data_IF_193245881326
#
_entry.id   IF_193245881326
#
_cell.length_a   1.000
_cell.length_b   1.000
_cell.length_c   1.000
_cell.angle_alpha   90.00
_cell.angle_beta   90.00
_cell.angle_gamma   90.00
#
_symmetry.space_group_name_H-M   'P 1'
#
loop_
_entity.id
_entity.type
_entity.pdbx_description
1 polymer ?
#
# COMPACT_ATOMS: atom_id res chain seq x y z
N UNK A 1 -39.36 3.05 -43.02
CA UNK A 1 -39.23 3.64 -41.26
C UNK A 1 -38.15 3.87 -40.88
N UNK A 2 -38.26 5.44 -41.09
CA UNK A 2 -36.97 5.92 -40.82
C UNK A 2 -37.17 6.68 -38.84
N UNK A 3 -36.86 6.65 -38.29
CA UNK A 3 -36.19 7.23 -36.97
C UNK A 3 -35.97 8.80 -36.72
N UNK A 4 -37.15 9.67 -36.28
CA UNK A 4 -36.94 10.77 -36.88
C UNK A 4 -35.64 11.03 -35.88
N UNK A 5 -34.28 12.24 -36.39
CA UNK A 5 -33.48 12.25 -35.60
C UNK A 5 -33.78 12.79 -33.97
N UNK A 6 -33.28 12.40 -33.00
CA UNK A 6 -33.28 13.40 -31.34
C UNK A 6 -33.04 14.94 -31.58
N UNK A 7 -34.02 15.91 -31.30
CA UNK A 7 -33.94 16.92 -31.48
C UNK A 7 -33.39 17.22 -29.88
N UNK A 8 -32.00 17.57 -30.43
CA UNK A 8 -31.64 17.58 -29.51
C UNK A 8 -31.41 19.34 -29.25
N UNK A 9 -32.53 19.96 -27.60
CA UNK A 9 -32.50 21.14 -27.81
C UNK A 9 -31.40 22.48 -27.87
N UNK A 10 -31.29 22.61 -29.03
CA UNK A 10 -30.01 23.44 -29.02
C UNK A 10 -29.96 24.68 -28.78
N UNK A 11 -31.32 25.07 -28.60
CA UNK A 11 -32.03 26.19 -27.98
C UNK A 11 -31.92 27.08 -26.65
N UNK A 12 -31.01 26.61 -25.83
CA UNK A 12 -30.84 27.44 -24.87
C UNK A 12 -29.57 26.89 -24.06
N UNK A 13 -28.48 27.18 -24.50
CA UNK A 13 -26.97 27.30 -24.02
C UNK A 13 -27.02 27.88 -21.95
N UNK A 14 -28.41 28.19 -21.94
CA UNK A 14 -28.19 28.55 -20.09
C UNK A 14 -28.07 27.17 -19.59
N UNK A 15 -26.43 27.32 -18.96
CA UNK A 15 -26.04 26.26 -17.57
C UNK A 15 -27.39 26.60 -16.20
N UNK A 16 -27.83 25.77 -15.64
CA UNK A 16 -28.16 25.60 -14.38
C UNK A 16 -27.81 26.26 -14.20
N UNK A 17 -28.18 26.82 -12.82
CA UNK A 17 -28.33 27.91 -11.47
C UNK A 17 -27.15 27.57 -10.77
N UNK A 18 -26.91 25.90 -10.57
CA UNK A 18 -26.25 25.35 -9.76
C UNK A 18 -24.79 24.63 -10.43
N UNK A 19 -24.64 24.62 -12.15
CA UNK A 19 -23.87 23.79 -12.49
C UNK A 19 -22.36 24.76 -11.56
N UNK A 20 -22.37 25.84 -11.30
CA UNK A 20 -21.40 25.91 -10.87
C UNK A 20 -21.27 26.05 -9.08
N UNK A 21 -22.22 25.50 -7.98
CA UNK A 21 -22.65 25.15 -7.10
C UNK A 21 -20.95 24.49 -6.85
N UNK A 22 -20.36 24.57 -5.46
CA UNK A 22 -19.69 23.58 -4.74
C UNK A 22 -20.53 22.43 -4.54
N UNK A 23 -19.66 21.47 -4.48
CA UNK A 23 -19.91 19.96 -4.12
C UNK A 23 -20.52 20.05 -2.77
N UNK A 24 -21.74 19.36 -2.63
CA UNK A 24 -22.65 19.23 -1.20
C UNK A 24 -21.70 18.69 -0.47
N UNK A 25 -21.40 19.27 1.20
CA UNK A 25 -20.40 18.59 1.80
C UNK A 25 -20.80 16.95 2.24
N UNK A 26 -19.87 16.16 2.36
CA UNK A 26 -20.16 14.85 2.41
C UNK A 26 -21.18 14.05 3.58
N UNK A 27 -21.36 14.95 4.87
CA UNK A 27 -21.73 15.20 6.23
C UNK A 27 -23.31 15.52 5.96
N UNK A 28 -23.57 16.35 4.93
CA UNK A 28 -24.80 16.48 4.97
C UNK A 28 -25.75 15.85 4.01
N UNK A 29 -24.60 14.92 3.00
CA UNK A 29 -25.86 13.67 2.20
C UNK A 29 -25.29 12.14 2.81
N UNK A 30 -24.43 12.41 3.66
CA UNK A 30 -24.04 10.64 4.24
C UNK A 30 -23.51 11.37 5.86
N UNK A 31 -24.53 10.68 7.35
CA UNK A 31 -23.77 10.75 8.38
C UNK A 31 -22.21 10.86 8.54
N UNK A 32 -21.44 11.96 8.90
CA UNK A 32 -19.94 11.65 9.33
C UNK A 32 -19.71 10.50 9.91
N UNK A 33 -19.02 9.28 9.82
CA UNK A 33 -18.77 8.40 10.47
C UNK A 33 -17.76 8.31 11.64
N UNK A 34 -17.84 7.71 12.50
CA UNK A 34 -16.58 7.44 13.87
C UNK A 34 -15.64 6.85 13.49
N UNK A 35 -14.71 6.84 14.19
CA UNK A 35 -12.88 6.95 14.34
C UNK A 35 -13.10 4.90 13.76
N UNK A 36 -11.94 4.93 13.70
CA UNK A 36 -11.40 3.61 12.88
C UNK A 36 -11.31 2.70 14.41
N UNK A 37 -12.50 1.56 15.07
CA UNK A 37 -11.80 0.51 15.78
C UNK A 37 -11.77 -0.89 15.03
N UNK A 38 -10.58 -0.95 14.84
CA UNK A 38 -9.97 -2.44 14.38
C UNK A 38 -10.22 -3.06 15.54
N UNK A 39 -10.90 -4.47 14.91
CA UNK A 39 -11.36 -5.58 15.90
C UNK A 39 -10.05 -6.44 15.14
N UNK A 40 -8.73 -6.79 15.17
CA UNK A 40 -8.01 -7.92 15.10
C UNK A 40 -7.57 -8.34 16.12
N UNK A 41 -8.65 -9.39 16.93
CA UNK A 41 -7.67 -10.28 17.92
C UNK A 41 -6.37 -10.48 17.74
N UNK A 42 -5.57 -10.90 18.59
CA UNK A 42 -4.25 -11.66 18.47
C UNK A 42 -3.29 -11.12 17.50
N UNK A 43 -3.67 -10.08 16.73
CA UNK A 43 -2.06 -8.87 16.20
C UNK A 43 -1.46 -8.59 17.34
N UNK A 44 -1.73 -7.66 18.08
CA UNK A 44 -1.12 -7.47 19.30
C UNK A 44 -0.05 -8.56 19.92
N UNK A 45 -0.85 -9.33 20.32
CA UNK A 45 0.14 -10.95 20.92
C UNK A 45 1.64 -10.85 19.99
N UNK A 46 1.12 -10.94 19.13
CA UNK A 46 2.96 -10.78 18.20
C UNK A 46 4.00 -9.85 18.71
N UNK A 47 3.45 -8.97 19.35
CA UNK A 47 4.29 -6.90 18.77
C UNK A 47 4.78 -7.11 20.78
N UNK A 48 5.46 -6.57 21.07
CA UNK A 48 6.15 -6.37 22.08
C UNK A 48 5.56 -5.03 22.58
N UNK A 49 5.81 -4.27 23.85
CA UNK A 49 5.22 -3.26 24.56
C UNK A 49 5.74 -1.96 23.24
N UNK A 50 6.75 -2.23 23.12
CA UNK A 50 7.87 -0.84 22.54
C UNK A 50 6.99 -1.00 21.28
N UNK A 51 7.01 -2.10 20.34
CA UNK A 51 6.32 -1.96 19.03
C UNK A 51 5.06 -1.49 18.86
N UNK A 52 3.82 -2.58 19.69
CA UNK A 52 2.84 -1.77 20.27
C UNK A 52 2.67 -0.11 20.46
N UNK A 53 3.68 0.71 21.29
CA UNK A 53 3.64 1.83 21.33
C UNK A 53 4.00 2.57 19.89
N UNK A 54 4.76 2.10 19.02
CA UNK A 54 4.83 2.94 17.81
C UNK A 54 3.93 2.28 16.62
N UNK A 55 3.34 1.42 16.52
CA UNK A 55 2.33 1.13 16.19
C UNK A 55 1.42 2.16 16.25
N UNK A 56 1.02 2.31 17.76
CA UNK A 56 -0.19 3.06 17.53
C UNK A 56 0.08 4.56 17.62
N UNK A 57 1.44 5.42 17.55
CA UNK A 57 2.09 6.06 17.78
C UNK A 57 1.66 6.63 15.85
N UNK A 58 1.91 6.02 14.98
CA UNK A 58 1.64 5.89 13.71
C UNK A 58 0.65 6.17 13.81
N UNK A 59 -0.01 5.37 13.77
CA UNK A 59 -1.64 5.02 13.62
C UNK A 59 -2.41 6.65 14.11
N UNK A 60 -2.12 7.09 15.25
CA UNK A 60 -2.97 8.17 15.75
C UNK A 60 -2.63 9.80 14.85
N UNK A 61 -0.95 9.48 13.89
CA UNK A 61 -0.47 10.83 13.44
C UNK A 61 -1.52 10.62 12.03
N UNK A 62 -1.46 9.13 11.77
CA UNK A 62 -1.89 9.41 10.33
C UNK A 62 -3.40 9.60 10.21
N UNK A 63 -4.23 9.30 11.50
CA UNK A 63 -5.88 9.34 11.82
C UNK A 63 -5.77 10.95 11.92
N UNK A 64 -5.08 11.59 12.89
CA UNK A 64 -5.05 12.85 12.44
C UNK A 64 -5.25 13.72 11.62
N UNK A 65 -3.81 13.45 10.80
CA UNK A 65 -2.95 14.91 10.36
C UNK A 65 -3.37 13.89 8.86
N UNK A 66 -3.85 12.92 8.35
CA UNK A 66 -3.45 12.56 6.48
C UNK A 66 -4.93 12.19 6.60
N UNK A 67 -5.66 11.21 7.03
CA UNK A 67 -7.09 11.17 7.00
C UNK A 67 -7.81 12.23 6.50
N UNK A 68 -8.08 13.43 7.29
CA UNK A 68 -8.64 14.46 7.20
C UNK A 68 -8.66 15.27 5.34
N UNK A 69 -7.69 15.03 4.77
CA UNK A 69 -7.02 15.68 4.13
C UNK A 69 -6.45 14.65 2.37
N UNK A 70 -6.34 13.52 2.65
CA UNK A 70 -5.84 12.47 1.81
C UNK A 70 -7.05 12.84 0.29
N UNK A 71 -8.04 12.68 0.73
CA UNK A 71 -9.20 12.42 -0.10
C UNK A 71 -8.87 13.45 -1.54
N UNK A 72 -8.84 14.73 -0.76
CA UNK A 72 -8.78 15.67 -1.99
C UNK A 72 -7.51 16.33 -2.57
N UNK A 73 -6.52 15.50 -1.69
CA UNK A 73 -4.98 15.41 -2.13
C UNK A 73 -4.84 14.34 -3.69
N UNK A 74 -5.37 13.03 -3.05
CA UNK A 74 -5.74 12.55 -4.08
C UNK A 74 -6.11 12.72 -5.41
N UNK A 75 -7.19 13.06 -5.20
CA UNK A 75 -8.27 13.47 -6.47
C UNK A 75 -7.35 14.96 -7.12
N UNK A 76 -6.81 15.45 -6.67
CA UNK A 76 -6.16 16.45 -7.06
C UNK A 76 -4.56 16.10 -7.83
N UNK A 77 -4.39 14.65 -7.62
CA UNK A 77 -2.57 14.12 -7.80
C UNK A 77 -1.59 15.11 -7.23
N UNK A 78 -2.23 15.86 -6.10
CA UNK A 78 -0.92 16.42 -5.55
C UNK A 78 -0.30 15.96 -4.09
N UNK A 79 0.69 16.28 -3.40
CA UNK A 79 1.21 15.83 -2.38
C UNK A 79 1.36 16.71 -1.20
N UNK A 80 1.02 16.26 -0.54
CA UNK A 80 0.64 16.90 0.60
C UNK A 80 1.77 17.42 1.69
N UNK A 81 3.10 18.47 0.91
CA UNK A 81 3.97 18.39 1.57
C UNK A 81 4.14 18.98 3.51
N UNK A 82 2.79 19.79 3.34
CA UNK A 82 2.75 19.52 5.10
C UNK A 82 2.75 18.59 5.89
N UNK A 83 2.83 16.56 5.51
CA UNK A 83 2.36 15.99 6.05
C UNK A 83 4.12 15.62 6.59
N UNK A 84 5.18 16.05 5.85
CA UNK A 84 6.45 15.66 6.03
C UNK A 84 7.14 16.26 7.22
N UNK A 85 6.87 17.24 7.67
CA UNK A 85 7.17 17.51 9.06
C UNK A 85 6.66 16.05 10.19
N UNK A 86 5.50 16.06 9.91
CA UNK A 86 5.09 15.07 10.68
C UNK A 86 5.44 13.95 10.93
N UNK A 87 5.40 13.12 10.15
CA UNK A 87 6.09 12.13 9.90
C UNK A 87 7.53 12.04 9.64
N UNK A 88 8.66 13.17 10.43
CA UNK A 88 9.47 13.42 10.71
C UNK A 88 9.56 13.50 12.09
N UNK A 89 8.53 14.10 13.17
CA UNK A 89 8.07 13.69 14.24
C UNK A 89 7.90 12.26 14.63
N UNK A 90 7.44 11.21 14.03
CA UNK A 90 7.48 10.13 13.83
C UNK A 90 8.93 9.14 14.44
N UNK A 91 9.98 9.70 14.27
CA UNK A 91 11.24 9.01 13.80
C UNK A 91 11.15 7.85 13.70
N UNK A 92 10.78 7.45 12.26
CA UNK A 92 10.35 5.89 12.03
C UNK A 92 11.41 5.97 10.35
N UNK A 93 11.70 7.01 9.76
CA UNK A 93 12.53 6.94 8.96
C UNK A 93 13.90 6.49 9.15
N UNK A 94 14.44 5.94 8.01
CA UNK A 94 16.04 4.93 8.79
C UNK A 94 15.85 4.15 9.70
N UNK A 95 14.21 3.58 9.74
CA UNK A 95 13.75 2.09 9.95
C UNK A 95 14.51 1.38 11.25
N UNK A 96 15.48 0.04 10.91
CA UNK A 96 16.48 -0.90 11.30
C UNK A 96 17.64 -0.03 11.25
N UNK A 97 18.34 1.24 10.72
CA UNK A 97 19.55 1.35 10.91
C UNK A 97 19.97 1.99 12.23
N UNK A 98 20.83 1.81 12.53
CA UNK A 98 21.79 1.76 13.70
C UNK A 98 22.52 2.92 13.52
N UNK A 99 22.59 3.81 14.40
CA UNK A 99 23.54 5.15 14.53
C UNK A 99 23.10 6.27 13.43
N UNK A 100 23.83 7.18 13.71
CA UNK A 100 23.71 7.99 12.14
C UNK A 100 21.76 9.06 11.89
N UNK A 101 21.36 9.57 13.26
CA UNK A 101 20.45 9.80 13.81
C UNK A 101 19.33 8.96 13.32
N UNK A 102 19.18 7.51 12.47
CA UNK A 102 17.91 7.04 12.72
C UNK A 102 18.06 6.73 13.52
N UNK A 103 16.39 5.67 14.22
CA UNK A 103 15.87 5.09 15.33
C UNK A 103 16.42 3.78 15.68
N UNK A 104 16.86 3.05 14.79
CA UNK A 104 17.43 1.85 15.25
C UNK A 104 16.54 0.71 15.25
N UNK A 105 14.84 1.16 15.17
CA UNK A 105 14.26 0.08 15.43
C UNK A 105 13.90 -1.71 14.92
N UNK A 106 13.34 -1.79 15.83
CA UNK A 106 12.92 -3.54 15.56
C UNK A 106 12.72 -3.54 14.18
N UNK A 107 12.17 -4.95 13.68
CA UNK A 107 12.02 -5.16 12.39
C UNK A 107 10.41 -5.44 12.43
N UNK A 108 10.13 -6.04 13.46
CA UNK A 108 8.44 -5.87 13.75
C UNK A 108 7.86 -4.13 14.08
N UNK A 109 8.70 -3.54 14.79
CA UNK A 109 8.12 -2.04 14.65
C UNK A 109 7.92 -1.26 13.57
N UNK A 110 9.25 -1.69 12.38
CA UNK A 110 9.34 -0.90 10.75
C UNK A 110 7.60 -1.81 9.86
N UNK A 111 7.79 -3.10 10.14
CA UNK A 111 6.70 -3.43 9.65
C UNK A 111 5.37 -3.41 10.16
N UNK A 112 5.29 -2.79 11.12
CA UNK A 112 3.72 -1.79 11.81
C UNK A 112 3.38 -0.53 11.43
N UNK A 113 4.43 0.24 11.36
CA UNK A 113 4.64 1.63 10.93
C UNK A 113 4.73 1.58 9.81
N UNK A 114 4.83 0.73 9.10
CA UNK A 114 4.80 1.06 7.30
C UNK A 114 2.89 0.17 7.22
N UNK A 115 2.69 -0.85 7.34
CA UNK A 115 1.19 -0.82 7.79
C UNK A 115 0.66 0.09 8.16
N UNK A 116 0.07 0.34 9.40
CA UNK A 116 -0.40 2.01 9.64
C UNK A 116 -0.05 2.87 8.97
N UNK A 117 1.11 3.37 8.02
CA UNK A 117 0.53 4.52 7.21
C UNK A 117 -0.10 4.09 5.94
N UNK A 118 0.09 2.94 5.44
CA UNK A 118 -0.94 2.31 4.11
C UNK A 118 -2.42 2.39 4.55
N UNK A 119 -2.50 1.92 5.91
CA UNK A 119 -3.74 1.96 6.58
C UNK A 119 -4.75 2.70 6.52
N UNK A 120 -4.01 3.65 6.41
CA UNK A 120 -4.64 5.34 6.00
C UNK A 120 -4.52 5.87 4.55
N UNK A 121 -3.50 5.86 4.31
CA UNK A 121 -2.89 6.42 2.62
C UNK A 121 -1.96 5.37 2.26
N UNK A 122 -1.90 4.91 0.80
CA UNK A 122 -0.93 3.91 0.08
C UNK A 122 -0.18 4.76 -0.10
N UNK A 123 -0.11 6.37 -0.67
CA UNK A 123 0.42 7.87 -1.47
C UNK A 123 1.92 7.58 -0.21
N UNK A 124 1.17 8.43 0.71
CA UNK A 124 1.77 8.38 1.84
C UNK A 124 2.87 6.75 2.60
N UNK A 125 2.42 5.98 2.36
CA UNK A 125 3.03 4.95 3.27
C UNK A 125 4.28 4.26 1.66
N UNK A 126 4.31 4.99 0.26
CA UNK A 126 5.12 4.78 -1.03
C UNK A 126 6.06 5.73 -1.08
N UNK A 127 5.75 6.96 -0.55
CA UNK A 127 6.33 7.75 -0.33
C UNK A 127 7.71 8.19 1.24
N UNK A 128 7.27 7.35 2.16
CA UNK A 128 7.91 6.74 3.56
C UNK A 128 9.13 5.78 2.75
N UNK A 129 8.28 4.51 1.65
CA UNK A 129 9.29 3.29 1.72
C UNK A 129 10.20 3.49 1.14
N UNK A 130 9.95 4.44 -0.52
CA UNK A 130 10.96 4.94 -1.16
C UNK A 130 12.00 6.03 -0.47
N UNK A 131 11.45 6.75 0.78
CA UNK A 131 12.97 7.28 1.17
C UNK A 131 13.55 6.54 2.16
N UNK A 132 12.65 5.78 2.72
CA UNK A 132 13.45 4.74 4.13
C UNK A 132 13.92 3.55 3.31
N UNK A 133 13.21 2.70 3.52
CA UNK A 133 13.49 1.32 2.74
C UNK A 133 14.48 1.17 1.29
N UNK A 134 14.42 2.01 0.91
CA UNK A 134 14.89 2.11 -0.37
C UNK A 134 16.78 3.17 -0.80
N UNK A 135 15.70 4.24 -0.54
CA UNK A 135 17.37 5.10 -0.35
C UNK A 135 18.37 5.48 0.92
N UNK A 136 17.39 5.44 2.28
CA UNK A 136 18.27 5.52 3.47
C UNK A 136 19.33 3.98 3.76
N UNK A 137 18.33 3.08 3.19
CA UNK A 137 18.82 1.69 3.21
C UNK A 137 19.57 1.58 2.45
N UNK A 138 19.86 1.53 0.89
CA UNK A 138 20.61 1.68 -0.36
C UNK A 138 22.04 2.45 0.56
N UNK A 139 21.84 3.27 1.14
CA UNK A 139 22.81 4.90 1.64
C UNK A 139 23.79 3.96 2.88
N UNK A 140 22.90 3.32 3.70
CA UNK A 140 23.48 2.65 4.97
C UNK A 140 24.22 0.91 4.55
N UNK A 141 23.77 0.67 3.40
CA UNK A 141 24.36 -0.37 2.87
C UNK A 141 25.50 -0.35 2.07
N UNK A 142 25.51 0.44 1.30
CA UNK A 142 26.67 0.66 0.09
C UNK A 142 27.49 1.96 0.37
N UNK A 143 26.82 2.96 0.91
CA UNK A 143 27.78 4.17 1.14
C UNK A 143 28.74 3.91 1.60
N UNK A 144 29.83 5.24 1.57
CA UNK A 144 31.10 4.69 2.27
C UNK A 144 30.43 5.85 3.59
N UNK A 145 31.47 5.57 5.06
CA UNK A 145 31.09 6.26 6.11
C UNK A 145 30.62 7.65 6.35
N UNK A 146 31.82 8.11 5.23
CA UNK A 146 31.37 9.79 4.83
C UNK A 146 30.25 10.01 4.32
N UNK A 147 29.88 9.40 3.24
CA UNK A 147 28.54 9.52 2.69
C UNK A 147 27.02 9.19 4.10
N UNK A 148 27.61 8.50 4.77
CA UNK A 148 26.55 7.90 5.77
C UNK A 148 26.67 9.20 6.73
N UNK A 149 27.51 9.52 7.14
CA UNK A 149 27.22 10.69 8.39
C UNK A 149 26.86 12.71 7.68
N UNK A 150 27.18 12.11 6.62
CA UNK A 150 26.87 13.57 5.76
C UNK A 150 25.41 13.28 5.67
N UNK A 151 24.49 12.35 5.41
CA UNK A 151 23.44 12.34 4.39
C UNK A 151 22.47 11.56 5.57
N UNK A 152 22.61 10.72 6.38
CA UNK A 152 21.40 9.67 6.95
C UNK A 152 21.12 10.68 7.74
N UNK A 153 21.45 11.47 9.02
CA UNK A 153 21.06 12.12 9.78
C UNK A 153 20.33 13.04 9.23
N UNK A 154 20.25 14.28 8.25
CA UNK A 154 19.19 14.69 7.41
C UNK A 154 17.91 14.01 6.86
N UNK A 155 18.07 12.44 6.46
CA UNK A 155 17.03 12.11 5.90
C UNK A 155 16.02 11.25 7.14
N UNK A 156 16.94 11.16 8.11
CA UNK A 156 16.09 10.76 9.22
C UNK A 156 14.96 11.55 10.14
N UNK A 157 15.49 12.99 9.67
CA UNK A 157 14.74 13.71 10.15
C UNK A 157 13.35 14.57 9.20
N UNK A 158 13.56 14.29 7.88
CA UNK A 158 13.19 14.66 6.99
C UNK A 158 12.95 15.88 6.46
N UNK A 159 14.58 16.26 6.73
CA UNK A 159 15.44 17.93 6.71
C UNK A 159 15.17 18.01 5.13
N UNK A 160 15.76 16.21 4.12
CA UNK A 160 15.93 15.93 2.67
C UNK A 160 14.73 15.19 2.32
N UNK A 161 14.57 14.90 1.13
CA UNK A 161 13.98 13.71 0.58
C UNK A 161 14.67 12.98 -0.06
N UNK A 162 15.01 11.59 -0.53
CA UNK A 162 15.75 11.16 -0.79
C UNK A 162 14.57 10.00 -2.21
N UNK A 163 14.63 9.24 -3.13
CA UNK A 163 14.40 8.85 -4.22
C UNK A 163 14.87 7.81 -4.66
N UNK A 164 14.81 6.88 -5.11
CA UNK A 164 15.53 5.70 -5.96
C UNK A 164 15.22 5.33 -7.23
N UNK A 165 16.23 5.99 -8.13
CA UNK A 165 15.89 6.07 -9.79
C UNK A 165 16.97 4.66 -9.91
N UNK A 166 15.91 3.60 -10.52
CA UNK A 166 15.86 2.09 -11.10
C UNK A 166 15.59 2.25 -11.98
N UNK A 167 14.25 1.77 -12.39
CA UNK A 167 13.33 1.78 -13.54
C UNK A 167 13.59 2.72 -14.62
N UNK A 168 13.60 2.56 -16.26
CA UNK A 168 14.26 3.09 -17.01
C UNK A 168 12.39 3.46 -17.93
N UNK A 169 12.61 4.20 -18.91
CA UNK A 169 11.27 3.74 -20.40
C UNK A 169 10.98 2.31 -21.29
N UNK A 170 12.61 2.05 -20.93
CA UNK A 170 12.82 0.63 -22.00
C UNK A 170 12.82 -0.65 -20.63
N UNK A 171 13.45 -0.30 -19.40
CA UNK A 171 13.90 -1.29 -18.49
C UNK A 171 12.33 -1.39 -17.34
N UNK A 172 11.99 -1.84 -16.68
CA UNK A 172 10.96 -2.10 -15.92
C UNK A 172 11.17 -3.28 -15.38
N UNK A 173 9.97 -4.75 -16.20
CA UNK A 173 10.51 -5.94 -15.47
C UNK A 173 12.24 -6.57 -15.40
N UNK A 174 12.79 -6.41 -16.54
CA UNK A 174 14.05 -6.66 -16.96
C UNK A 174 15.15 -5.63 -16.20
N UNK A 175 14.64 -4.91 -14.71
CA UNK A 175 15.80 -4.66 -14.30
C UNK A 175 16.12 -5.48 -13.35
N UNK A 176 16.08 -6.45 -13.03
CA UNK A 176 16.87 -7.73 -12.67
C UNK A 176 17.75 -8.26 -13.27
N UNK A 177 18.02 -7.99 -15.04
CA UNK A 177 19.00 -8.15 -16.16
C UNK A 177 19.74 -7.07 -15.46
N UNK A 178 19.79 -5.88 -15.23
CA UNK A 178 20.76 -4.90 -14.72
C UNK A 178 22.36 -5.85 -14.18
N UNK A 179 23.29 -5.37 -14.73
CA UNK A 179 24.33 -6.07 -14.24
C UNK A 179 24.69 -4.85 -12.82
N UNK A 180 24.09 -4.13 -12.22
CA UNK A 180 24.06 -3.95 -10.92
C UNK A 180 23.71 -4.63 -9.73
N UNK A 181 24.65 -4.57 -8.85
CA UNK A 181 24.65 -5.08 -7.90
C UNK A 181 23.54 -5.29 -6.45
N UNK A 182 22.69 -4.59 -6.77
CA UNK A 182 21.46 -4.19 -6.16
C UNK A 182 20.59 -5.10 -5.71
N UNK A 183 20.63 -6.53 -6.11
CA UNK A 183 20.02 -7.19 -5.73
C UNK A 183 20.01 -7.96 -4.43
N UNK A 184 21.15 -7.34 -3.76
CA UNK A 184 20.39 -7.81 -1.88
C UNK A 184 19.18 -6.51 -1.28
N UNK A 185 19.61 -5.31 -2.20
CA UNK A 185 18.50 -3.94 -1.20
C UNK A 185 16.75 -4.56 -1.63
N UNK A 186 16.92 -5.03 -3.18
CA UNK A 186 15.56 -5.35 -3.41
C UNK A 186 15.33 -6.76 -2.59
N UNK A 187 15.44 -7.45 -2.11
CA UNK A 187 15.28 -8.75 -1.47
C UNK A 187 14.66 -8.14 0.06
N UNK A 188 15.28 -7.23 0.56
CA UNK A 188 14.82 -7.01 2.27
C UNK A 188 13.98 -5.44 1.61
N UNK A 189 14.36 -4.48 0.55
CA UNK A 189 12.40 -3.83 0.44
C UNK A 189 11.58 -4.80 -0.20
N UNK A 190 12.01 -5.66 -1.00
CA UNK A 190 9.90 -6.78 -0.58
C UNK A 190 9.84 -7.31 -0.02
N UNK A 191 10.30 -7.32 1.75
CA UNK A 191 9.42 -7.72 2.53
C UNK A 191 9.07 -6.65 3.30
N UNK A 192 9.32 -5.35 3.12
CA UNK A 192 8.80 -4.61 3.48
C UNK A 192 7.47 -3.60 2.29
N UNK A 193 7.95 -4.15 1.19
CA UNK A 193 6.61 -3.44 0.40
C UNK A 193 5.66 -4.40 0.77
N UNK A 194 5.53 -5.89 0.72
CA UNK A 194 4.67 -6.62 1.81
C UNK A 194 3.82 -6.53 2.82
N UNK A 195 4.41 -5.15 3.73
CA UNK A 195 3.22 -4.71 4.47
C UNK A 195 2.96 -3.66 4.28
N UNK A 196 2.69 -3.37 3.00
CA UNK A 196 1.87 -1.56 2.46
C UNK A 196 0.23 -2.43 2.38
N UNK A 197 0.27 -3.39 0.92
CA UNK A 197 -1.16 -4.10 0.77
C UNK A 197 -1.84 -4.81 2.35
N UNK A 198 -0.75 -4.98 3.14
CA UNK A 198 -1.53 -5.54 4.62
C UNK A 198 -2.28 -4.63 5.19
N UNK A 199 -1.73 -3.30 5.14
CA UNK A 199 -1.88 -2.35 6.04
C UNK A 199 -3.30 -1.36 4.92
N UNK A 200 -2.88 -1.19 3.89
CA UNK A 200 -3.78 -0.71 2.78
C UNK A 200 -5.45 -2.04 3.03
N UNK A 201 -5.52 -3.11 3.59
CA UNK A 201 -6.10 -3.94 3.69
C UNK A 201 -6.97 -4.16 4.82
N UNK A 202 -6.21 -3.52 6.02
CA UNK A 202 -6.33 -3.80 7.34
C UNK A 202 -7.56 -2.26 6.93
N UNK A 203 -7.30 -1.36 6.50
CA UNK A 203 -8.13 0.06 6.68
C UNK A 203 -9.15 0.02 5.41
N UNK A 204 -9.35 -0.66 4.54
CA UNK A 204 -10.86 -1.06 3.79
C UNK A 204 -11.29 -1.89 4.67
N UNK A 205 -10.63 -3.06 4.93
CA UNK A 205 -11.92 -3.88 5.83
C UNK A 205 -12.36 -2.94 7.38
N UNK A 206 -11.70 -2.30 7.68
CA UNK A 206 -11.98 -1.71 9.38
C UNK A 206 -13.51 -0.57 8.46
N UNK A 207 -12.77 0.03 7.56
CA UNK A 207 -14.05 0.90 6.47
C UNK A 207 -15.28 0.12 6.24
N UNK A 208 -15.11 -1.18 5.47
CA UNK A 208 -16.55 -1.62 5.45
C UNK A 208 -17.20 -2.46 6.78
N UNK A 209 -16.42 -2.82 7.43
CA UNK A 209 -16.84 -3.23 8.59
C UNK A 209 -17.47 -2.27 9.57
N UNK A 210 -17.06 -0.97 9.59
CA UNK A 210 -18.51 0.13 9.89
C UNK A 210 -18.89 0.38 9.40
N UNK A 211 -19.01 0.79 7.85
CA UNK A 211 -20.28 1.10 7.20
C UNK A 211 -21.29 0.44 7.06
N UNK A 212 -21.08 -0.70 6.84
CA UNK A 212 -21.94 -1.84 7.04
C UNK A 212 -23.06 -2.17 8.31
N UNK A 213 -22.29 -1.79 9.35
CA UNK A 213 -22.62 -1.99 10.56
C UNK A 213 -23.83 -0.74 10.65
N UNK A 214 -23.28 0.52 10.06
CA UNK A 214 -24.14 2.23 10.23
C UNK A 214 -25.25 2.50 9.50
N UNK A 215 -24.92 1.66 8.08
CA UNK A 215 -25.44 1.99 6.98
C UNK A 215 -27.04 1.02 7.10
N UNK A 216 -28.20 1.65 7.09
CA UNK A 216 -29.61 0.50 7.23
C UNK A 216 -30.05 0.67 5.92
N UNK A 217 -30.34 -0.38 5.32
CA UNK A 217 -31.27 -0.88 4.23
C UNK A 217 -32.25 -1.87 4.40
N UNK A 218 -34.04 -1.73 3.65
CA UNK A 218 -34.72 -2.86 3.81
C UNK A 218 -34.87 -2.82 6.10
N UNK A 219 -34.37 -2.28 6.57
CA UNK A 219 -34.98 -1.62 7.83
C UNK A 219 -34.02 -2.38 8.61
N UNK A 220 -32.94 -3.04 8.29
CA UNK A 220 -31.78 -3.56 8.99
C UNK A 220 -30.48 -2.93 8.88
N UNK A 221 -29.24 -3.20 9.66
CA UNK A 221 -28.18 -3.00 8.98
C UNK A 221 -27.38 -3.44 8.09
N UNK A 222 -26.43 -3.11 6.65
CA UNK A 222 -26.13 -4.06 5.69
C UNK A 222 -25.58 -5.23 6.47
N UNK A 223 -24.63 -4.86 8.04
CA UNK A 223 -24.18 -6.19 8.47
C UNK A 223 -24.90 -7.53 9.08
N UNK A 224 -26.38 -7.21 8.47
CA UNK A 224 -27.37 -8.24 8.95
C UNK A 224 -27.79 -9.24 8.06
N UNK A 225 -27.22 -8.69 6.73
CA UNK A 225 -27.45 -9.52 5.37
C UNK A 225 -26.44 -10.59 5.34
N UNK A 226 -26.87 -11.99 4.82
CA UNK A 226 -25.88 -12.83 4.71
C UNK A 226 -24.90 -12.97 3.93
N UNK A 227 -25.15 -12.27 2.75
CA UNK A 227 -23.99 -11.78 1.46
C UNK A 227 -22.86 -10.95 1.38
N UNK A 228 -23.73 -9.63 3.21
CA UNK A 228 -22.74 -9.09 3.10
C UNK A 228 -21.41 -9.86 4.05
N UNK A 229 -22.27 -10.69 5.11
CA UNK A 229 -21.53 -11.04 6.13
C UNK A 229 -20.47 -12.61 5.42
N UNK A 230 -20.75 -12.73 3.59
CA UNK A 230 -20.41 -13.95 3.18
C UNK A 230 -18.80 -13.13 2.64
N UNK A 231 -19.05 -11.72 2.12
CA UNK A 231 -17.73 -10.83 1.80
C UNK A 231 -16.85 -10.32 2.76
N UNK A 232 -17.35 -10.17 4.09
CA UNK A 232 -16.31 -9.91 5.29
C UNK A 232 -15.84 -10.83 5.63
N UNK A 233 -16.27 -11.41 5.72
CA UNK A 233 -15.23 -13.00 6.08
C UNK A 233 -14.07 -13.26 5.58
N UNK A 234 -14.43 -13.72 4.62
CA UNK A 234 -13.19 -13.89 3.30
C UNK A 234 -12.39 -12.93 3.39
N UNK A 235 -12.12 -10.86 3.56
CA UNK A 235 -11.78 -9.92 3.63
C UNK A 235 -11.14 -10.39 5.00
N UNK A 236 -11.52 -10.84 5.89
CA UNK A 236 -11.26 -10.81 7.22
C UNK A 236 -9.85 -11.77 7.55
N UNK A 237 -10.35 -13.22 6.65
CA UNK A 237 -9.60 -14.27 6.84
C UNK A 237 -7.78 -13.99 6.09
N UNK A 238 -8.43 -12.65 4.44
CA UNK A 238 -7.19 -12.69 4.09
C UNK A 238 -6.29 -11.85 4.88
N UNK A 239 -6.63 -10.42 5.56
CA UNK A 239 -5.78 -9.99 6.60
C UNK A 239 -5.19 -10.76 7.32
N UNK A 240 -5.78 -11.36 8.28
CA UNK A 240 -5.01 -12.40 8.85
C UNK A 240 -4.05 -13.11 8.60
N UNK A 241 -4.33 -14.11 7.58
CA UNK A 241 -3.24 -14.38 6.68
C UNK A 241 -2.19 -13.84 5.89
N UNK A 242 -2.08 -12.79 5.46
CA UNK A 242 -1.15 -11.72 4.77
C UNK A 242 -0.77 -11.70 6.60
N UNK A 243 -0.94 -10.80 7.28
CA UNK A 243 -0.01 -10.87 8.37
C UNK A 243 0.95 -11.59 9.09
N UNK A 244 0.23 -12.60 9.18
CA UNK A 244 0.93 -13.69 9.17
C UNK A 244 2.35 -14.52 8.61
N UNK A 245 1.90 -14.59 7.42
CA UNK A 245 2.74 -14.39 6.02
C UNK A 245 3.63 -13.23 6.27
N UNK A 246 3.55 -11.87 6.10
CA UNK A 246 4.37 -10.92 6.46
C UNK A 246 5.74 -11.23 7.75
N UNK A 247 4.93 -11.85 9.08
CA UNK A 247 5.19 -11.87 10.58
C UNK A 247 6.28 -12.84 9.79
N UNK A 248 5.82 -14.00 9.42
CA UNK A 248 7.10 -15.51 9.20
C UNK A 248 8.25 -14.88 8.03
N UNK A 249 7.73 -14.41 7.28
CA UNK A 249 8.96 -13.31 6.67
C UNK A 249 9.88 -12.75 7.33
N UNK A 250 9.83 -12.32 8.38
CA UNK A 250 10.86 -10.99 9.20
C UNK A 250 11.05 -12.34 10.00
N UNK A 251 10.69 -12.79 10.66
CA UNK A 251 11.56 -14.72 11.98
C UNK A 251 12.03 -14.93 10.61
N UNK A 252 11.87 -15.06 9.54
CA UNK A 252 13.42 -15.77 8.25
C UNK A 252 14.42 -14.71 8.46
N UNK A 253 14.00 -14.02 8.71
CA UNK A 253 15.44 -12.46 7.87
C UNK A 253 16.09 -12.36 8.79
N UNK A 254 15.37 -12.29 10.10
CA UNK A 254 16.18 -12.51 11.72
C UNK A 254 16.67 -13.33 11.92
N UNK A 255 15.74 -14.65 11.50
CA UNK A 255 17.17 -16.25 11.62
C UNK A 255 18.08 -15.98 10.35
N UNK A 256 18.35 -15.02 9.25
CA UNK A 256 19.47 -15.13 8.41
C UNK A 256 18.81 -16.14 7.91
N UNK A 257 18.11 -16.74 7.24
CA UNK A 257 17.36 -17.68 6.54
C UNK A 257 16.14 -17.24 5.48
N UNK A 258 16.32 -16.06 5.03
CA UNK A 258 15.50 -15.49 4.15
C UNK A 258 16.33 -15.79 2.85
N UNK A 259 15.77 -15.97 1.81
CA UNK A 259 16.46 -16.04 0.22
C UNK A 259 15.04 -15.07 -0.96
N UNK A 260 15.76 -14.80 -1.76
CA UNK A 260 14.75 -13.75 -2.71
C UNK A 260 13.55 -14.72 -2.93
N UNK A 261 13.87 -15.95 -3.68
CA UNK A 261 12.76 -16.83 -3.70
C UNK A 261 11.03 -16.35 -2.31
N UNK A 262 11.60 -16.65 -1.16
CA UNK A 262 10.92 -16.39 0.07
C UNK A 262 10.34 -15.00 0.20
N UNK A 263 11.52 -13.97 0.00
CA UNK A 263 10.84 -12.44 -0.26
C UNK A 263 9.88 -12.32 -1.37
N UNK A 264 10.41 -12.88 -2.67
CA UNK A 264 9.09 -12.65 -3.71
C UNK A 264 7.63 -13.42 -3.77
N UNK A 265 7.90 -14.51 -3.18
CA UNK A 265 6.46 -15.19 -2.63
C UNK A 265 5.73 -14.59 -2.06
N UNK A 266 6.51 -13.61 -0.68
CA UNK A 266 5.85 -13.09 0.06
C UNK A 266 4.83 -12.21 -0.69
N UNK A 267 5.44 -11.42 -1.65
CA UNK A 267 5.08 -10.12 -2.31
C UNK A 267 3.99 -10.42 -3.39
N UNK A 268 4.07 -11.39 -4.13
CA UNK A 268 3.17 -11.82 -4.85
C UNK A 268 1.80 -12.40 -4.23
N UNK A 269 1.91 -13.02 -3.24
CA UNK A 269 1.05 -13.66 -2.69
C UNK A 269 0.03 -12.70 -1.88
N UNK A 270 0.69 -11.89 -1.33
CA UNK A 270 0.10 -10.38 0.05
C UNK A 270 -0.25 -9.95 -0.93
N UNK A 271 -0.07 -9.61 -2.06
CA UNK A 271 -0.08 -8.39 -2.87
C UNK A 271 -1.90 -8.83 -3.64
N UNK A 272 -1.69 -10.12 -4.63
CA UNK A 272 -2.62 -11.03 -5.15
C UNK A 272 -4.02 -11.31 -3.99
N UNK A 273 -3.86 -11.72 -2.78
CA UNK A 273 -4.53 -11.55 -1.97
C UNK A 273 -5.11 -10.53 -1.27
N UNK A 274 -4.56 -9.05 -1.24
CA UNK A 274 -4.86 -7.64 -1.40
C UNK A 274 -5.81 -7.17 -2.24
N UNK A 275 -5.71 -7.82 -3.28
CA UNK A 275 -6.44 -7.23 -4.83
C UNK A 275 -7.93 -7.72 -4.72
N UNK A 276 -7.96 -9.11 -4.43
CA UNK A 276 -9.23 -9.77 -3.98
C UNK A 276 -9.89 -9.22 -2.91
N UNK A 277 -9.10 -8.69 -1.96
CA UNK A 277 -9.69 -7.93 -0.63
C UNK A 277 -10.19 -6.91 -0.80
N UNK A 278 -9.52 -5.95 -1.37
CA UNK A 278 -9.64 -4.40 -2.06
C UNK A 278 -11.42 -4.51 -2.74
N UNK A 279 -11.31 -5.56 -3.62
CA UNK A 279 -12.09 -5.58 -4.86
C UNK A 279 -13.43 -6.22 -4.11
N UNK A 280 -13.70 -6.92 -2.80
CA UNK A 280 -14.63 -7.10 -2.21
C UNK A 280 -15.16 -5.93 -1.01
N UNK A 281 -14.07 -5.32 -0.67
CA UNK A 281 -14.28 -4.27 0.18
C UNK A 281 -14.91 -3.18 -1.03
N UNK A 282 -14.89 -2.61 -2.33
CA UNK A 282 -15.17 -1.96 -3.07
C UNK A 282 -16.54 -2.12 -3.46
N UNK A 283 -17.04 -3.65 -3.37
CA UNK A 283 -18.68 -3.96 -3.68
C UNK A 283 -19.48 -3.72 -2.75
N UNK A 284 -19.21 -3.82 -1.40
CA UNK A 284 -19.42 -3.47 -0.21
C UNK A 284 -20.24 -2.21 0.53
N UNK A 285 -19.43 -1.46 -0.44
CA UNK A 285 -20.32 0.20 -0.36
C UNK A 285 -20.86 0.61 -1.59
N UNK A 286 -21.16 -0.39 -2.47
CA UNK A 286 -21.55 0.01 -3.57
C UNK A 286 -21.75 1.40 -4.32
N UNK A 287 -22.30 2.29 -4.56
CA UNK A 287 -22.25 3.53 -5.32
C UNK A 287 -21.06 4.35 -4.28
N UNK A 288 -21.30 4.18 -3.00
CA UNK A 288 -20.03 4.88 -1.92
C UNK A 288 -18.90 4.56 -2.23
N UNK A 289 -18.79 3.04 -3.14
CA UNK A 289 -17.77 2.55 -2.71
C UNK A 289 -16.24 3.03 -4.00
N UNK A 290 -17.10 4.16 -4.98
CA UNK A 290 -16.31 4.61 -6.09
C UNK A 290 -15.89 6.11 -5.59
N UNK A 291 -15.87 6.66 -4.46
CA UNK A 291 -15.95 7.71 -3.81
C UNK A 291 -14.76 8.12 -2.93
N UNK A 292 -13.53 8.62 -3.63
CA UNK A 292 -12.07 9.05 -2.70
C UNK A 292 -12.79 8.83 -1.37
N UNK A 293 -13.44 9.83 -0.54
CA UNK A 293 -14.04 10.20 0.74
C UNK A 293 -13.99 8.66 1.92
N UNK A 294 -14.65 7.76 0.81
CA UNK A 294 -14.79 6.41 1.49
C UNK A 294 -13.81 5.75 1.90
N UNK A 295 -12.90 5.79 1.37
CA UNK A 295 -11.46 5.26 1.37
C UNK A 295 -11.16 4.08 0.40
N UNK A 296 -12.46 3.21 0.11
CA UNK A 296 -11.61 2.37 -0.53
C UNK A 296 -11.90 2.57 -1.73
N UNK A 297 -12.26 3.61 -2.43
CA UNK A 297 -12.15 3.20 -3.81
C UNK A 297 -10.60 4.12 -4.20
N UNK A 298 -10.48 4.50 -3.33
CA UNK A 298 -9.04 5.32 -3.00
C UNK A 298 -7.64 4.01 -2.91
N UNK A 299 -8.16 3.50 -2.28
CA UNK A 299 -6.99 2.04 -1.47
C UNK A 299 -7.52 1.13 -2.94
N UNK A 300 -8.36 0.77 -3.44
CA UNK A 300 -8.92 -0.03 -5.19
C UNK A 300 -7.68 0.28 -5.97
N UNK A 301 -7.96 1.70 -6.43
CA UNK A 301 -7.07 2.15 -6.95
C UNK A 301 -5.95 2.12 -7.05
N UNK A 302 -4.88 2.77 -5.53
CA UNK A 302 -3.87 2.65 -4.85
C UNK A 302 -3.01 0.90 -4.61
N UNK A 303 -3.66 -0.06 -4.82
CA UNK A 303 -3.01 -1.13 -4.74
C UNK A 303 -2.58 -2.01 -6.02
N UNK A 304 -3.09 -1.36 -7.11
CA UNK A 304 -2.55 -1.63 -8.78
C UNK A 304 -1.34 -1.45 -8.96
N UNK A 305 -0.91 0.28 -8.35
CA UNK A 305 0.72 0.15 -8.98
C UNK A 305 1.86 -0.70 -7.63
N UNK A 306 0.98 -1.03 -6.36
CA UNK A 306 1.84 -1.34 -5.26
C UNK A 306 2.16 -3.30 -5.73
N UNK A 307 0.68 -3.50 -6.55
CA UNK A 307 1.05 -5.01 -7.29
C UNK A 307 1.84 -4.88 -8.32
N UNK A 308 2.19 -4.03 -8.91
CA UNK A 308 3.15 -3.98 -9.81
C UNK A 308 4.51 -3.52 -9.96
N UNK A 309 4.82 -2.64 -9.23
CA UNK A 309 6.16 -2.01 -8.26
C UNK A 309 7.05 -3.21 -7.61
N UNK A 310 8.31 -3.07 -7.71
CA UNK A 310 9.10 -4.43 -6.45
C UNK A 310 9.01 -5.37 -7.32
N UNK A 311 8.94 -5.58 -8.44
CA UNK A 311 8.86 -6.79 -9.57
C UNK A 311 7.17 -7.11 -9.45
N UNK A 312 7.26 -6.93 -10.80
CA UNK A 312 5.37 -7.50 -11.27
C UNK A 312 4.91 -8.82 -10.33
N UNK A 313 3.68 -9.18 -9.94
CA UNK A 313 3.59 -10.34 -9.56
C UNK A 313 4.14 -11.55 -10.45
N UNK A 314 4.05 -11.94 -11.99
CA UNK A 314 4.56 -12.97 -12.32
C UNK A 314 6.00 -13.05 -12.08
N UNK A 315 6.76 -11.68 -11.90
CA UNK A 315 8.53 -11.90 -11.88
C UNK A 315 8.66 -12.19 -10.74
N UNK A 316 7.83 -11.78 -9.61
CA UNK A 316 8.27 -12.40 -8.17
C UNK A 316 7.58 -13.91 -7.89
N UNK A 317 6.66 -14.39 -8.52
CA UNK A 317 6.44 -16.15 -9.05
C UNK A 317 7.73 -16.42 -9.73
N UNK A 318 8.01 -15.60 -10.95
CA UNK A 318 9.29 -16.87 -11.37
C UNK A 318 10.76 -16.80 -10.57
N UNK A 319 10.79 -15.59 -9.74
CA UNK A 319 11.49 -15.57 -8.65
C UNK A 319 11.68 -17.15 -7.56
N UNK A 320 10.37 -17.10 -7.55
CA UNK A 320 10.46 -17.78 -6.59
C UNK A 320 9.95 -19.43 -7.17
N UNK A 321 9.81 -19.59 -8.21
CA UNK A 321 9.87 -20.99 -9.48
C UNK A 321 10.91 -21.17 -9.49
N UNK A 322 12.01 -20.37 -9.80
CA UNK A 322 13.56 -20.90 -9.99
C UNK A 322 13.98 -21.37 -8.75
N UNK A 323 13.93 -20.74 -7.94
CA UNK A 323 14.26 -21.74 -6.59
C UNK A 323 13.62 -23.22 -5.66
N UNK A 324 12.89 -22.92 -5.82
CA UNK A 324 11.75 -24.17 -5.64
C UNK A 324 12.12 -25.37 -6.51
N UNK A 325 12.66 -24.93 -7.96
CA UNK A 325 12.45 -25.64 -8.96
C UNK A 325 13.98 -25.81 -9.54
N UNK A 326 14.92 -24.81 -9.41
CA UNK A 326 15.97 -24.85 -9.58
C UNK A 326 16.25 -24.51 -11.01
N UNK A 327 14.70 -24.33 -11.85
CA UNK A 327 15.30 -24.26 -13.14
C UNK A 327 14.10 -22.90 -13.34
N UNK A 328 15.25 -22.03 -14.34
CA UNK A 328 14.92 -20.19 -15.02
C UNK A 328 13.52 -20.77 -15.91
N UNK A 329 12.91 -19.53 -15.86
CA UNK A 329 11.58 -19.91 -16.99
C UNK A 329 11.62 -18.02 -17.14
N UNK A 330 12.55 -17.26 -17.40
CA UNK A 330 12.05 -15.48 -17.64
C UNK A 330 11.93 -15.63 -18.61
N UNK A 331 13.20 -16.00 -20.25
CA UNK A 331 13.30 -15.81 -20.97
C UNK A 331 12.09 -16.81 -21.55
N UNK A 332 11.92 -16.13 -22.88
CA UNK A 332 11.36 -16.96 -24.26
C UNK A 332 11.94 -17.73 -24.64
N UNK A 333 11.15 -18.65 -25.10
CA UNK A 333 11.98 -19.82 -26.03
C UNK A 333 12.66 -19.19 -26.88
N UNK A 334 14.13 -19.83 -27.22
CA UNK A 334 14.74 -19.62 -28.31
C UNK A 334 13.97 -19.85 -29.68
N UNK A 335 13.79 -18.55 -30.20
CA UNK A 335 13.78 -18.64 -31.28
C UNK A 335 14.38 -19.58 -32.38
N UNK A 336 13.98 -20.62 -32.54
CA UNK A 336 14.54 -21.53 -33.81
C UNK A 336 14.37 -20.91 -34.93
N UNK A 337 15.24 -20.74 -35.51
CA UNK A 337 15.30 -19.86 -37.32
C UNK A 337 14.83 -20.97 -37.57
N UNK A 338 13.63 -21.71 -38.02
CA UNK A 338 13.51 -22.47 -38.80
C UNK A 338 13.26 -21.43 -40.30
N UNK A 339 14.35 -21.87 -41.26
CA UNK A 339 14.76 -21.85 -42.70
C UNK A 339 13.53 -22.48 -43.09
N UNK A 340 12.58 -20.88 -43.20
CA UNK A 340 11.61 -22.00 -44.22
C UNK A 340 12.27 -21.52 -45.56
N UNK A 341 12.87 -23.18 -46.48
CA UNK A 341 12.89 -23.22 -47.77
C UNK A 341 11.91 -23.14 -48.14
#
# INVERSE_FOLDING_TARGET
>A
MTVPPYQDDVKNNQRTNYFNSPALDVSVVFRKQRRLLLFLPAIDDLLTPEEQAIRLRVRECMEKDVAPIMAEYWDKAEFPFQIIPKLGALRIAGETIKGYGCPGLSIMANAFATAEIARVDASCSAFFLVHSSLAMLTSALCGSEAQKQKYLPSLAEFKTVACWGLTEPDYGSVASALRATATKVLAVSRVMVAWQPIGLCMGVYDMCHRYLKERKQFGAPLAAFQINQEKLVPMLGNVQAMVLIGWRLWKLYEAGKMTPGYASMGKSWITLRARETVALGRELLSGNGILSEFLVAKAFGDLEPIYTFEGTYDINALVTGREVTGIASFRPAALTQRSCL
#
